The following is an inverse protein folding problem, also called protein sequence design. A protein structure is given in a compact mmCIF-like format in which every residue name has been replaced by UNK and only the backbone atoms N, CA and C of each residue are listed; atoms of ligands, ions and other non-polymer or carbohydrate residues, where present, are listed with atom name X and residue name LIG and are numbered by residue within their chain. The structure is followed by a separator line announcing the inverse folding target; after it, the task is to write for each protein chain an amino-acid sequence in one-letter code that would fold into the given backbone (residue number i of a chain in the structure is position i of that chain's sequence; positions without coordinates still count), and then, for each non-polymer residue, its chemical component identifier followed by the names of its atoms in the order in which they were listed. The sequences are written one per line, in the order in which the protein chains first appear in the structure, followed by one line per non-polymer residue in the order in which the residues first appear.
data_IF_601929991750
#
_entry.id   IF_601929991750
#
_cell.length_a   1.000
_cell.length_b   1.000
_cell.length_c   1.000
_cell.angle_alpha   90.00
_cell.angle_beta   90.00
_cell.angle_gamma   90.00
#
_symmetry.space_group_name_H-M   'P 1'
#
loop_
_entity.id
_entity.type
_entity.pdbx_description
1 polymer ?
#
# COMPACT_ATOMS: atom_id res chain seq x y z
N UNK A 1 3.14 49.21 16.24
CA UNK A 1 1.74 49.39 15.90
C UNK A 1 1.49 47.75 15.59
N UNK A 2 1.34 47.28 16.66
CA UNK A 2 0.71 45.71 17.17
C UNK A 2 -1.04 45.94 18.42
N UNK A 3 -1.50 45.75 17.64
CA UNK A 3 -2.74 45.53 18.59
C UNK A 3 -4.28 46.74 18.18
N UNK A 4 -4.18 46.61 16.89
CA UNK A 4 -5.78 47.06 16.62
C UNK A 4 -6.65 45.66 16.49
N UNK A 5 -6.78 45.32 17.77
CA UNK A 5 -7.90 44.69 18.50
C UNK A 5 -8.88 44.12 17.58
N UNK A 6 -9.14 43.51 17.05
CA UNK A 6 -9.94 41.99 17.73
C UNK A 6 -11.09 42.99 18.25
N UNK A 7 -11.99 43.52 17.83
CA UNK A 7 -13.28 44.61 18.31
C UNK A 7 -14.14 43.90 16.82
N UNK A 8 -15.03 42.86 17.64
CA UNK A 8 -15.64 42.25 16.18
C UNK A 8 -15.61 40.68 16.08
N UNK A 9 -15.86 40.18 17.43
CA UNK A 9 -17.25 39.65 17.88
C UNK A 9 -18.40 39.54 16.86
N UNK A 10 -18.41 37.95 16.60
CA UNK A 10 -19.60 37.53 15.55
C UNK A 10 -18.77 35.99 16.07
N UNK A 11 -19.43 34.72 16.88
CA UNK A 11 -20.62 34.85 17.30
C UNK A 11 -21.73 34.13 15.98
N UNK A 12 -21.91 33.10 15.71
CA UNK A 12 -22.40 32.02 14.82
C UNK A 12 -22.12 31.53 13.72
N UNK A 13 -21.97 29.92 13.78
CA UNK A 13 -22.96 28.90 13.90
C UNK A 13 -22.50 27.72 13.50
N UNK A 14 -22.97 26.91 14.61
CA UNK A 14 -22.53 25.57 13.84
C UNK A 14 -23.11 24.76 12.88
N UNK A 15 -23.35 24.57 11.57
CA UNK A 15 -23.73 23.80 10.98
C UNK A 15 -23.91 22.70 10.94
N UNK A 16 -25.01 21.76 11.64
CA UNK A 16 -25.80 20.49 11.66
C UNK A 16 -26.21 20.31 10.84
N UNK A 17 -25.97 19.50 9.65
CA UNK A 17 -27.15 19.12 8.60
C UNK A 17 -27.36 17.76 9.02
N UNK A 18 -28.97 17.26 9.24
CA UNK A 18 -29.54 16.60 9.51
C UNK A 18 -29.46 15.58 8.47
N UNK A 19 -29.29 14.65 8.76
CA UNK A 19 -30.01 13.38 8.18
C UNK A 19 -31.12 13.13 7.73
N UNK A 20 -31.86 13.28 6.69
CA UNK A 20 -33.44 12.98 6.01
C UNK A 20 -33.75 11.67 5.06
N UNK A 21 -34.28 10.60 6.52
CA UNK A 21 -34.45 9.43 6.61
C UNK A 21 -35.70 8.83 5.53
N UNK A 22 -35.44 8.37 4.99
CA UNK A 22 -36.61 7.39 4.17
C UNK A 22 -37.07 6.03 4.56
N UNK A 23 -38.44 5.46 5.41
CA UNK A 23 -38.95 4.54 6.22
C UNK A 23 -39.32 3.19 5.46
N UNK A 24 -39.33 2.23 6.00
CA UNK A 24 -39.93 1.00 5.87
C UNK A 24 -39.95 0.14 4.68
N UNK A 25 -39.48 -1.13 4.83
CA UNK A 25 -40.02 -2.31 4.99
C UNK A 25 -39.19 -3.51 5.71
N UNK A 26 -39.95 -4.52 6.36
CA UNK A 26 -39.75 -5.51 6.87
C UNK A 26 -39.10 -6.82 5.77
N UNK A 27 -38.31 -7.26 6.57
CA UNK A 27 -39.10 -9.38 6.43
C UNK A 27 -37.81 -10.12 6.53
N UNK A 28 -37.55 -10.66 7.01
CA UNK A 28 -37.91 -12.26 7.78
C UNK A 28 -37.10 -13.17 7.32
N UNK A 29 -36.96 -13.97 8.10
CA UNK A 29 -36.04 -15.40 7.38
C UNK A 29 -36.83 -16.79 6.56
N UNK A 30 -36.21 -17.21 5.79
CA UNK A 30 -36.00 -18.61 5.11
C UNK A 30 -36.62 -19.32 3.94
N UNK A 31 -35.99 -19.39 3.40
CA UNK A 31 -36.29 -20.91 2.61
C UNK A 31 -36.36 -21.27 1.00
N UNK A 32 -35.30 -22.05 0.49
CA UNK A 32 -35.00 -22.82 -0.28
C UNK A 32 -36.11 -22.89 -1.38
N UNK A 33 -35.86 -22.77 -2.87
CA UNK A 33 -35.87 -23.72 -3.76
C UNK A 33 -35.91 -23.53 -5.20
N UNK A 34 -34.73 -24.01 -5.76
CA UNK A 34 -35.16 -24.63 -7.30
C UNK A 34 -35.39 -23.61 -8.51
N UNK A 35 -33.98 -23.80 -9.24
CA UNK A 35 -34.13 -23.79 -10.69
C UNK A 35 -34.58 -22.82 -11.93
N UNK A 36 -33.69 -23.03 -12.79
CA UNK A 36 -33.70 -22.25 -14.59
C UNK A 36 -34.09 -21.13 -14.62
N UNK A 37 -33.37 -20.18 -15.30
CA UNK A 37 -33.26 -20.08 -16.61
C UNK A 37 -31.93 -19.14 -17.51
N UNK A 38 -31.37 -19.60 -18.44
CA UNK A 38 -30.20 -18.75 -19.00
C UNK A 38 -30.39 -17.20 -19.42
N UNK A 39 -29.17 -16.94 -19.75
CA UNK A 39 -28.31 -15.95 -20.58
C UNK A 39 -28.60 -14.28 -20.40
N UNK A 40 -27.96 -13.08 -20.62
CA UNK A 40 -26.74 -13.37 -20.61
C UNK A 40 -26.22 -11.43 -19.79
N UNK A 41 -25.33 -11.25 -18.95
CA UNK A 41 -24.85 -10.31 -18.55
C UNK A 41 -23.43 -10.39 -19.17
N UNK A 42 -22.55 -9.70 -20.24
CA UNK A 42 -21.44 -9.95 -20.45
C UNK A 42 -21.36 -8.48 -19.59
N UNK A 43 -20.40 -8.43 -18.67
CA UNK A 43 -19.71 -7.27 -18.79
C UNK A 43 -18.41 -7.43 -18.65
N UNK A 44 -17.39 -7.52 -19.35
CA UNK A 44 -15.86 -7.56 -19.38
C UNK A 44 -15.30 -7.37 -18.00
N UNK A 45 -15.15 -8.43 -17.17
CA UNK A 45 -13.91 -8.35 -16.19
C UNK A 45 -13.17 -9.19 -17.57
N UNK A 46 -11.71 -8.54 -17.84
CA UNK A 46 -10.71 -9.47 -18.32
C UNK A 46 -10.41 -10.30 -16.87
N UNK A 47 -10.68 -11.85 -17.18
CA UNK A 47 -10.28 -12.72 -16.61
C UNK A 47 -8.44 -12.21 -16.77
N UNK A 48 -8.04 -11.71 -15.74
CA UNK A 48 -6.63 -11.78 -15.90
C UNK A 48 -5.57 -12.92 -15.04
N UNK A 49 -6.28 -13.63 -14.74
CA UNK A 49 -5.88 -14.91 -14.05
C UNK A 49 -4.70 -15.76 -15.02
N UNK A 50 -4.87 -14.73 -16.22
CA UNK A 50 -3.24 -16.00 -17.19
C UNK A 50 -2.29 -14.92 -16.84
N UNK A 51 -1.83 -13.80 -15.92
CA UNK A 51 -0.58 -13.46 -15.53
C UNK A 51 -0.01 -13.51 -14.21
N UNK A 52 -0.33 -14.11 -13.63
CA UNK A 52 0.13 -14.54 -12.11
C UNK A 52 1.51 -16.23 -12.26
N UNK A 53 1.87 -16.41 -13.82
CA UNK A 53 2.50 -17.62 -13.69
C UNK A 53 3.90 -17.54 -13.39
N UNK A 54 4.25 -16.41 -13.84
CA UNK A 54 5.78 -16.23 -13.45
C UNK A 54 6.41 -14.88 -13.34
N UNK A 55 5.87 -14.21 -12.24
CA UNK A 55 6.23 -13.29 -10.99
C UNK A 55 7.60 -13.35 -10.51
N UNK A 56 8.42 -12.70 -10.19
CA UNK A 56 9.56 -13.03 -9.64
C UNK A 56 9.14 -13.32 -7.67
N UNK A 57 9.42 -14.35 -7.46
CA UNK A 57 9.24 -14.81 -6.27
C UNK A 57 9.43 -13.18 -5.16
N UNK A 58 10.45 -12.66 -4.82
CA UNK A 58 10.59 -11.21 -4.14
C UNK A 58 9.25 -10.52 -4.69
N UNK A 59 9.08 -10.01 -5.96
CA UNK A 59 7.65 -9.29 -6.27
C UNK A 59 6.30 -9.75 -5.71
N UNK A 60 6.16 -10.63 -5.63
CA UNK A 60 4.67 -11.10 -5.13
C UNK A 60 4.98 -11.32 -3.56
N UNK A 61 6.04 -11.00 -2.66
CA UNK A 61 6.52 -11.18 -1.55
C UNK A 61 6.16 -9.66 -1.03
N UNK A 62 6.59 -8.71 -1.58
CA UNK A 62 6.19 -7.42 -2.07
C UNK A 62 5.14 -6.86 -2.35
N UNK A 63 3.79 -7.96 -2.64
CA UNK A 63 2.74 -8.15 -3.16
C UNK A 63 2.14 -8.06 -2.10
N UNK A 64 2.24 -9.00 -1.42
CA UNK A 64 1.49 -9.67 -0.14
C UNK A 64 2.10 -9.27 1.01
N UNK A 65 2.59 -8.02 1.02
CA UNK A 65 3.24 -7.26 2.26
C UNK A 65 2.91 -5.99 2.10
N UNK A 66 2.68 -4.67 3.32
CA UNK A 66 2.50 -3.63 3.18
C UNK A 66 3.50 -2.63 2.44
N UNK A 67 4.63 -2.90 2.18
CA UNK A 67 5.65 -2.58 1.33
C UNK A 67 5.15 -1.21 0.58
N UNK A 68 4.22 -1.21 -0.75
CA UNK A 68 3.90 -0.66 -1.33
C UNK A 68 2.91 0.28 -0.65
N UNK A 69 2.61 0.82 0.55
CA UNK A 69 1.86 1.88 1.12
C UNK A 69 2.82 2.80 1.24
N UNK A 70 4.54 2.77 1.58
CA UNK A 70 5.52 3.52 1.30
C UNK A 70 6.06 3.68 0.61
N UNK A 71 6.39 2.31 -0.51
CA UNK A 71 7.20 2.88 -1.43
C UNK A 71 6.22 2.41 -2.75
N UNK A 72 6.99 2.58 -3.91
CA UNK A 72 6.59 2.48 -5.28
C UNK A 72 7.93 2.15 -6.19
N UNK A 73 7.53 1.74 -7.07
CA UNK A 73 8.39 1.10 -8.37
C UNK A 73 9.27 2.16 -8.30
N UNK A 74 9.37 3.06 -9.20
CA UNK A 74 9.67 4.27 -9.86
C UNK A 74 9.54 5.82 -9.68
N UNK A 75 8.78 5.85 -8.60
CA UNK A 75 8.28 7.16 -7.58
C UNK A 75 8.21 7.01 -6.26
N UNK A 76 8.96 8.11 -6.29
CA UNK A 76 9.77 8.19 -4.15
C UNK A 76 8.34 8.67 -3.57
N UNK A 77 7.88 8.43 -2.62
CA UNK A 77 6.83 8.07 -1.40
C UNK A 77 7.10 8.85 -0.42
N UNK A 78 7.03 7.68 0.47
CA UNK A 78 6.99 8.32 2.31
C UNK A 78 8.55 7.69 2.24
N UNK A 79 8.51 6.77 1.50
CA UNK A 79 10.13 5.66 1.46
C UNK A 79 10.87 6.33 -0.19
N UNK A 80 12.23 6.15 -0.52
CA UNK A 80 12.37 6.19 -1.85
C UNK A 80 11.41 4.83 -2.58
N UNK A 81 12.20 5.15 -3.68
CA UNK A 81 11.39 4.55 -4.98
C UNK A 81 12.54 3.00 -5.06
N UNK A 82 11.61 2.13 -5.50
CA UNK A 82 12.56 0.69 -5.49
C UNK A 82 14.01 0.78 -6.10
N UNK A 83 13.50 1.03 -7.72
CA UNK A 83 14.39 1.83 -8.35
C UNK A 83 15.85 2.86 -7.74
N UNK A 84 15.17 3.98 -7.21
CA UNK A 84 16.25 4.17 -6.02
C UNK A 84 17.34 3.49 -5.16
N UNK A 85 16.62 3.06 -4.59
CA UNK A 85 17.39 1.98 -3.67
C UNK A 85 18.26 0.72 -4.89
N UNK A 86 17.82 0.00 -6.08
CA UNK A 86 18.61 -0.51 -6.78
C UNK A 86 19.80 0.39 -7.56
N UNK A 87 19.61 1.83 -7.78
CA UNK A 87 20.39 2.65 -7.89
C UNK A 87 21.85 2.79 -6.94
N UNK A 88 21.42 2.74 -5.99
CA UNK A 88 22.23 3.53 -4.51
C UNK A 88 23.33 2.19 -4.13
N UNK A 89 23.01 1.37 -3.98
CA UNK A 89 23.17 -0.38 -3.68
C UNK A 89 23.71 -1.32 -4.47
N UNK A 90 24.89 -1.87 -4.75
CA UNK A 90 25.39 -3.26 -5.52
C UNK A 90 24.66 -4.27 -4.18
N UNK A 91 24.37 -5.36 -5.72
CA UNK A 91 23.77 -6.69 -5.04
C UNK A 91 24.34 -7.34 -5.27
N UNK A 92 24.76 -7.10 -3.87
CA UNK A 92 26.32 -8.55 -3.15
C UNK A 92 25.05 -8.99 -2.08
N UNK A 93 25.55 -10.22 -1.44
CA UNK A 93 24.92 -11.21 -0.31
C UNK A 93 25.22 -10.40 0.71
N UNK A 94 26.10 -9.76 1.09
CA UNK A 94 26.32 -8.60 2.27
C UNK A 94 25.26 -7.73 2.22
N UNK A 95 25.31 -7.18 0.52
CA UNK A 95 24.49 -5.83 1.08
C UNK A 95 22.49 -6.32 0.94
N UNK A 96 22.35 -6.99 0.29
CA UNK A 96 21.06 -8.51 0.71
C UNK A 96 20.85 -8.19 1.84
N UNK A 97 21.68 -9.60 2.89
CA UNK A 97 21.64 -9.35 3.95
C UNK A 97 21.18 -8.32 4.86
N UNK A 98 21.91 -6.86 4.75
CA UNK A 98 21.93 -5.47 5.59
C UNK A 98 20.56 -5.20 5.70
N UNK A 99 20.58 -5.02 3.83
CA UNK A 99 18.99 -4.01 3.35
C UNK A 99 17.99 -5.05 4.21
N UNK A 100 17.86 -6.42 4.31
CA UNK A 100 16.80 -7.11 5.06
C UNK A 100 16.78 -7.09 6.38
N UNK A 101 17.94 -7.20 7.06
CA UNK A 101 17.88 -6.75 8.61
C UNK A 101 17.51 -5.02 9.03
N UNK A 102 17.58 -4.73 7.72
CA UNK A 102 17.12 -3.06 7.94
C UNK A 102 15.59 -3.22 7.81
N UNK A 103 14.92 -4.07 6.95
CA UNK A 103 13.50 -4.18 6.83
C UNK A 103 12.78 -4.12 8.09
N UNK A 104 13.57 -5.81 8.51
CA UNK A 104 13.03 -6.32 9.75
C UNK A 104 13.14 -5.52 10.64
N UNK A 105 14.18 -5.10 10.93
CA UNK A 105 14.74 -3.87 12.42
C UNK A 105 14.41 -2.31 12.56
N UNK A 106 13.57 -2.19 11.08
CA UNK A 106 13.40 -0.74 11.08
C UNK A 106 14.84 0.04 10.36
N UNK A 107 14.90 1.25 9.90
CA UNK A 107 15.86 2.09 9.66
C UNK A 107 15.91 3.88 9.92
N UNK A 108 16.66 4.18 9.53
CA UNK A 108 16.48 5.86 9.73
C UNK A 108 17.84 6.01 8.90
N UNK A 109 17.87 7.66 8.59
CA UNK A 109 19.33 8.68 8.43
C UNK A 109 19.97 8.20 6.88
N UNK A 110 19.25 7.11 6.12
CA UNK A 110 20.03 6.97 4.94
C UNK A 110 19.29 7.51 3.59
N UNK A 111 18.03 8.25 4.31
CA UNK A 111 17.11 8.53 2.96
C UNK A 111 16.63 10.05 3.17
N UNK A 112 16.73 10.09 4.35
CA UNK A 112 16.01 11.29 5.30
C UNK A 112 16.19 11.25 6.70
N UNK A 113 15.04 11.89 6.88
CA UNK A 113 14.94 12.27 8.86
C UNK A 113 13.54 11.01 8.68
N UNK A 114 12.80 10.81 7.84
CA UNK A 114 11.76 9.00 7.60
C UNK A 114 12.37 8.17 7.98
N UNK A 115 11.72 7.46 8.94
CA UNK A 115 12.33 6.08 9.74
C UNK A 115 11.53 5.24 8.78
N UNK A 116 12.32 4.05 8.43
CA UNK A 116 11.42 3.13 8.25
C UNK A 116 10.79 2.22 9.80
N UNK A 117 9.66 1.89 10.09
CA UNK A 117 9.13 0.88 10.86
C UNK A 117 9.60 -0.50 10.38
N UNK A 118 9.70 -0.97 11.70
CA UNK A 118 10.35 -2.37 11.71
C UNK A 118 9.31 -3.31 11.20
N UNK A 119 9.45 -4.29 10.61
CA UNK A 119 8.72 -5.65 10.39
C UNK A 119 9.37 -6.74 10.61
N UNK A 120 9.40 -7.44 12.20
CA UNK A 120 9.80 -8.08 12.75
C UNK A 120 9.06 -9.57 12.52
N UNK A 121 7.66 -9.37 11.52
CA UNK A 121 6.38 -10.52 11.70
C UNK A 121 7.30 -11.19 10.48
N UNK A 122 8.42 -10.81 9.52
CA UNK A 122 8.85 -11.25 8.14
C UNK A 122 9.80 -12.18 8.86
N UNK A 123 9.77 -13.40 7.58
CA UNK A 123 11.39 -13.76 7.44
C UNK A 123 12.15 -13.38 6.85
N UNK A 124 13.38 -13.91 7.75
CA UNK A 124 14.77 -13.17 6.66
C UNK A 124 14.76 -13.68 5.52
N UNK A 125 14.70 -14.81 5.11
CA UNK A 125 15.17 -15.63 3.60
C UNK A 125 13.64 -14.98 3.18
N UNK A 126 12.91 -14.72 3.12
CA UNK A 126 11.79 -14.42 2.25
C UNK A 126 11.76 -12.37 1.88
N UNK A 127 12.72 -11.97 3.08
CA UNK A 127 13.15 -9.94 2.93
C UNK A 127 14.12 -10.10 1.73
N UNK A 128 14.89 -11.08 1.81
CA UNK A 128 16.08 -11.42 1.34
C UNK A 128 15.84 -11.10 -0.35
N UNK A 129 14.86 -12.54 -0.30
CA UNK A 129 14.19 -12.49 -1.83
C UNK A 129 13.79 -11.30 -2.14
N UNK A 130 12.95 -10.37 -1.42
CA UNK A 130 11.99 -8.89 -1.81
C UNK A 130 13.56 -8.18 -2.00
N UNK A 131 14.59 -7.95 -1.30
CA UNK A 131 15.70 -6.89 -1.23
C UNK A 131 16.11 -7.57 -2.60
N UNK A 132 16.44 -8.57 -3.26
CA UNK A 132 17.24 -9.32 -4.46
C UNK A 132 16.62 -8.84 -5.35
N UNK A 133 15.32 -8.69 -5.62
CA UNK A 133 14.09 -8.29 -6.50
C UNK A 133 14.18 -7.04 -7.14
N UNK A 134 14.23 -6.10 -5.43
CA UNK A 134 14.49 -4.56 -5.73
C UNK A 134 15.74 -4.22 -6.37
N UNK A 135 16.67 -4.87 -5.59
CA UNK A 135 18.01 -4.51 -6.21
C UNK A 135 18.47 -4.95 -8.06
N UNK A 136 17.61 -5.87 -8.48
CA UNK A 136 17.47 -6.05 -9.84
C UNK A 136 16.56 -5.02 -10.43
N UNK A 137 15.53 -4.20 -10.35
CA UNK A 137 15.45 -3.07 -10.79
C UNK A 137 16.47 -1.79 -10.98
N UNK A 138 17.88 -2.33 -11.26
CA UNK A 138 18.64 -1.11 -11.32
C UNK A 138 18.87 -1.05 -13.05
N UNK A 139 18.39 0.64 -12.99
CA UNK A 139 18.56 1.27 -14.76
C UNK A 139 19.74 1.56 -14.82
N UNK A 140 20.19 1.22 -15.73
CA UNK A 140 21.25 1.44 -16.24
C UNK A 140 21.11 3.08 -17.32
N UNK A 141 21.66 4.26 -16.44
CA UNK A 141 21.43 5.25 -17.58
C UNK A 141 22.33 5.68 -18.73
#
# INVERSE_FOLDING_TARGET
MKYLKHLLLSLMSVFIMACNGNESTQSSNQDLKAETDRMPVKKAIPDSEEEVSELPEGLKLINGSDCNVCHKKDIKLVGPSYIDIANKYDKSDKVITTLAETIIKGGKGVWGEVMMTAHPSLKGEDVEKMVEYILDLRTIE
#
